data_IF_096078652932
#
_entry.id   IF_096078652932
#
_cell.length_a   1.000
_cell.length_b   1.000
_cell.length_c   1.000
_cell.angle_alpha   90.00
_cell.angle_beta   90.00
_cell.angle_gamma   90.00
#
_symmetry.space_group_name_H-M   'P 1'
#
loop_
_entity.id
_entity.type
_entity.pdbx_description
1 polymer ?
#
# COMPACT_ATOMS: atom_id res chain seq x y z
N UNK A 1 19.18 -25.78 28.05
CA UNK A 1 17.96 -24.27 28.06
C UNK A 1 17.98 -24.53 26.42
N UNK A 2 16.84 -25.26 25.77
CA UNK A 2 17.05 -25.04 24.80
C UNK A 2 15.50 -26.05 23.81
N UNK A 3 14.00 -24.96 24.40
CA UNK A 3 13.04 -25.35 22.81
C UNK A 3 11.78 -24.25 23.60
N UNK A 4 12.47 -23.12 23.36
CA UNK A 4 11.52 -22.15 23.73
C UNK A 4 10.41 -21.66 22.62
N UNK A 5 9.75 -21.70 22.83
CA UNK A 5 8.15 -21.32 22.11
C UNK A 5 8.71 -20.18 21.11
N UNK A 6 8.55 -20.59 19.76
CA UNK A 6 8.99 -19.59 18.98
C UNK A 6 8.17 -18.25 18.46
N UNK A 7 8.29 -17.08 18.43
CA UNK A 7 7.88 -15.86 18.35
C UNK A 7 7.88 -14.95 16.97
N UNK A 8 6.65 -14.40 17.14
CA UNK A 8 7.15 -13.67 15.48
C UNK A 8 7.22 -12.60 15.92
N UNK A 9 8.08 -11.85 15.98
CA UNK A 9 8.34 -10.48 16.53
C UNK A 9 7.60 -9.33 15.46
N UNK A 10 7.62 -9.36 13.89
CA UNK A 10 6.52 -9.16 13.40
C UNK A 10 5.49 -8.40 13.88
N UNK A 11 4.65 -9.73 14.30
CA UNK A 11 3.33 -9.71 14.34
C UNK A 11 3.05 -9.90 16.23
N UNK A 12 4.16 -9.82 16.88
CA UNK A 12 3.85 -9.77 18.08
C UNK A 12 3.12 -11.07 18.54
N UNK A 13 3.55 -12.48 17.85
CA UNK A 13 2.41 -13.32 17.87
C UNK A 13 3.22 -15.03 17.94
N UNK A 14 2.24 -15.93 18.97
CA UNK A 14 3.14 -17.15 18.71
C UNK A 14 2.38 -18.22 18.42
N UNK A 15 2.84 -19.70 18.42
CA UNK A 15 1.89 -20.72 18.05
C UNK A 15 1.20 -21.31 19.18
N UNK A 16 -0.32 -21.13 19.42
CA UNK A 16 -0.70 -21.96 20.33
C UNK A 16 -0.64 -23.59 20.69
N UNK A 17 -0.50 -23.97 19.80
CA UNK A 17 -0.11 -25.05 19.86
C UNK A 17 1.24 -25.24 20.06
N UNK A 18 2.43 -24.58 20.09
CA UNK A 18 4.33 -24.53 20.66
C UNK A 18 3.34 -24.15 22.05
N UNK A 19 2.72 -23.58 22.37
CA UNK A 19 2.41 -22.81 23.70
C UNK A 19 2.18 -24.46 24.85
N UNK A 20 1.07 -24.42 24.22
CA UNK A 20 0.27 -25.70 25.13
C UNK A 20 1.09 -27.00 24.69
N UNK A 21 2.30 -27.49 24.25
CA UNK A 21 3.17 -28.55 24.17
C UNK A 21 4.41 -27.84 25.21
N UNK A 22 4.34 -26.83 25.29
CA UNK A 22 5.51 -26.21 26.15
C UNK A 22 5.19 -26.41 27.90
N UNK A 23 3.25 -25.84 28.13
CA UNK A 23 2.49 -26.21 29.04
C UNK A 23 2.18 -27.64 29.67
N UNK A 24 3.10 -28.62 29.02
CA UNK A 24 2.89 -30.06 29.50
C UNK A 24 1.57 -30.81 28.88
N UNK A 25 0.81 -30.24 27.26
CA UNK A 25 -0.62 -30.35 26.90
C UNK A 25 -1.68 -30.59 28.35
N UNK A 26 -2.10 -29.31 28.63
CA UNK A 26 -3.74 -29.50 29.36
C UNK A 26 -4.58 -29.98 28.88
N UNK A 27 -5.28 -30.11 29.58
CA UNK A 27 -6.50 -31.00 28.86
C UNK A 27 -6.24 -32.29 27.90
N UNK A 28 -5.08 -32.69 27.66
CA UNK A 28 -4.83 -33.79 26.78
C UNK A 28 -5.52 -33.23 25.58
N UNK A 29 -5.68 -33.30 25.31
CA UNK A 29 -6.01 -32.83 23.75
C UNK A 29 -5.79 -31.16 23.20
N UNK A 30 -5.35 -30.87 22.52
CA UNK A 30 -4.93 -29.33 22.12
C UNK A 30 -5.95 -28.94 21.65
N UNK A 31 -6.94 -29.44 20.49
CA UNK A 31 -8.63 -28.25 20.25
C UNK A 31 -9.64 -28.24 21.30
N UNK A 32 -9.54 -29.26 22.24
CA UNK A 32 -10.42 -29.12 23.32
C UNK A 32 -9.62 -27.93 24.46
N UNK A 33 -8.41 -27.96 24.23
CA UNK A 33 -7.51 -27.12 25.10
C UNK A 33 -8.45 -25.56 24.64
N UNK A 34 -7.76 -25.78 23.34
CA UNK A 34 -8.10 -24.18 22.76
C UNK A 34 -9.22 -23.48 22.63
N UNK A 35 -10.27 -24.55 22.19
CA UNK A 35 -11.70 -24.19 22.06
C UNK A 35 -12.29 -23.17 23.64
N UNK A 36 -11.80 -24.04 24.48
CA UNK A 36 -12.22 -23.65 26.08
C UNK A 36 -11.78 -22.63 25.80
N UNK A 37 -10.12 -22.29 25.93
CA UNK A 37 -9.74 -20.55 26.26
C UNK A 37 -10.14 -19.39 25.50
N UNK A 38 -10.59 -19.92 23.68
CA UNK A 38 -11.14 -18.78 22.96
C UNK A 38 -11.72 -17.86 23.37
N UNK A 39 -12.72 -19.04 24.35
CA UNK A 39 -14.07 -18.11 24.96
C UNK A 39 -13.73 -17.36 26.51
N UNK A 40 -12.80 -17.34 27.18
CA UNK A 40 -12.26 -16.59 28.01
C UNK A 40 -12.16 -15.26 27.55
N UNK A 41 -12.53 -14.18 26.68
CA UNK A 41 -12.96 -13.14 26.33
C UNK A 41 -11.31 -12.40 25.40
N UNK A 42 -11.13 -13.55 24.61
CA UNK A 42 -10.55 -13.63 23.46
C UNK A 42 -11.16 -13.40 22.19
N UNK A 43 -11.24 -12.76 20.96
CA UNK A 43 -11.62 -12.27 19.77
C UNK A 43 -10.54 -12.75 18.62
N UNK A 44 -11.40 -13.58 17.67
CA UNK A 44 -11.12 -14.06 16.47
C UNK A 44 -10.79 -12.60 15.45
N UNK A 45 -8.97 -12.70 14.64
CA UNK A 45 -8.62 -12.18 14.17
C UNK A 45 -8.24 -10.53 15.14
N UNK A 46 -8.45 -10.90 16.29
CA UNK A 46 -7.57 -9.94 17.14
C UNK A 46 -7.23 -10.28 17.98
N UNK A 47 -7.09 -11.23 18.71
CA UNK A 47 -6.48 -12.23 19.75
C UNK A 47 -5.98 -13.34 19.04
N UNK A 48 -6.40 -14.24 17.94
CA UNK A 48 -6.16 -15.63 17.32
C UNK A 48 -6.44 -15.13 16.39
N UNK A 49 -5.44 -15.95 15.48
CA UNK A 49 -6.04 -16.64 13.75
C UNK A 49 -5.42 -17.78 13.33
N UNK A 50 -6.15 -18.37 12.54
CA UNK A 50 -5.71 -19.94 11.77
C UNK A 50 -4.11 -19.66 11.42
N UNK A 51 -3.61 -20.57 11.83
CA UNK A 51 -2.38 -20.51 11.00
C UNK A 51 -2.45 -21.19 10.08
N UNK A 52 -2.69 -20.43 8.29
CA UNK A 52 -2.94 -21.05 7.31
C UNK A 52 -1.19 -21.74 6.84
N UNK A 53 -1.43 -22.81 7.25
CA UNK A 53 -0.41 -24.13 7.30
C UNK A 53 -1.16 -25.82 6.73
N UNK A 54 -1.39 -26.12 6.02
CA UNK A 54 -1.24 -27.50 5.32
C UNK A 54 0.20 -27.90 5.39
N UNK A 55 -0.02 -28.29 6.95
CA UNK A 55 0.86 -29.17 7.94
C UNK A 55 0.73 -30.86 6.82
N UNK A 56 1.85 -30.59 6.26
CA UNK A 56 2.22 -31.84 5.44
C UNK A 56 2.19 -33.34 6.40
N UNK A 57 1.51 -33.55 6.07
CA UNK A 57 1.01 -35.09 7.04
C UNK A 57 2.12 -35.80 6.53
N UNK A 58 3.19 -36.15 6.95
CA UNK A 58 4.20 -37.15 6.52
C UNK A 58 3.34 -38.89 6.03
N UNK A 59 2.41 -39.11 7.50
CA UNK A 59 1.42 -40.09 7.10
C UNK A 59 0.40 -40.19 6.34
N UNK A 60 -0.25 -39.09 5.40
CA UNK A 60 -0.88 -38.76 5.41
C UNK A 60 -2.44 -39.02 5.91
N UNK A 61 -3.67 -37.70 5.62
CA UNK A 61 -4.66 -37.17 6.56
C UNK A 61 -4.85 -36.04 6.42
N UNK A 62 -6.16 -35.42 7.01
CA UNK A 62 -6.41 -34.23 7.02
C UNK A 62 -5.14 -33.23 8.09
N UNK A 63 -4.10 -32.26 7.33
CA UNK A 63 -3.63 -31.08 8.01
C UNK A 63 -4.17 -30.71 9.28
N UNK A 64 -3.53 -31.20 10.78
CA UNK A 64 -4.08 -30.79 11.65
C UNK A 64 -3.98 -29.10 12.17
N UNK A 65 -4.82 -28.38 12.39
CA UNK A 65 -4.89 -27.02 12.50
C UNK A 65 -4.52 -26.51 13.58
N UNK A 66 -3.22 -25.39 13.28
CA UNK A 66 -2.91 -24.69 14.51
C UNK A 66 -3.49 -23.59 14.54
N UNK A 67 -2.76 -22.02 16.11
CA UNK A 67 -3.57 -21.10 15.77
C UNK A 67 -2.48 -20.11 15.95
N UNK A 68 -2.25 -18.95 15.46
CA UNK A 68 -1.53 -18.05 16.09
C UNK A 68 -2.36 -17.07 17.22
N UNK A 69 -1.66 -16.88 17.79
CA UNK A 69 -1.94 -16.17 18.96
C UNK A 69 -1.45 -14.82 19.45
N UNK A 70 -1.73 -13.80 20.14
CA UNK A 70 -0.85 -12.16 20.06
C UNK A 70 -0.13 -13.03 21.40
N UNK A 71 0.84 -12.40 21.69
CA UNK A 71 1.65 -12.62 22.91
C UNK A 71 1.04 -12.11 24.23
N UNK A 72 0.07 -11.12 24.26
CA UNK A 72 -1.01 -10.79 25.20
C UNK A 72 -1.73 -12.11 25.54
N UNK A 73 -2.29 -12.99 24.71
CA UNK A 73 -3.30 -13.61 24.86
C UNK A 73 -2.42 -15.10 25.25
N UNK A 74 -1.38 -15.27 24.96
CA UNK A 74 -0.37 -16.33 25.50
C UNK A 74 0.31 -15.79 26.63
N UNK A 75 0.52 -14.49 27.15
CA UNK A 75 0.76 -14.29 28.21
C UNK A 75 -0.38 -14.56 29.28
N UNK A 76 -1.82 -14.36 29.39
CA UNK A 76 -2.88 -14.48 30.10
C UNK A 76 -3.20 -16.39 30.00
N UNK A 77 -2.70 -16.92 28.52
CA UNK A 77 -3.08 -18.45 28.66
C UNK A 77 -2.14 -19.28 29.98
N UNK A 78 -0.80 -18.57 29.76
CA UNK A 78 -0.18 -18.77 30.91
C UNK A 78 0.07 -18.86 32.64
N UNK A 79 -0.82 -17.70 32.26
CA UNK A 79 -1.32 -17.41 33.70
C UNK A 79 -2.71 -18.10 33.95
N UNK A 80 -3.48 -18.35 33.79
CA UNK A 80 -4.89 -19.21 33.85
C UNK A 80 -4.35 -20.77 33.90
N UNK A 81 -2.89 -21.25 33.62
CA UNK A 81 -2.24 -22.53 33.93
C UNK A 81 -2.21 -22.95 35.77
N UNK A 82 -2.04 -22.03 35.75
CA UNK A 82 -1.21 -22.08 37.44
C UNK A 82 -0.31 -22.90 37.87
N UNK A 83 0.73 -23.08 36.84
CA UNK A 83 1.70 -24.01 36.88
C UNK A 83 2.84 -23.31 36.93
N UNK A 84 4.25 -24.06 37.30
CA UNK A 84 5.15 -23.17 36.76
C UNK A 84 5.77 -23.12 35.42
N UNK A 85 5.26 -23.97 34.88
CA UNK A 85 5.69 -24.00 33.53
C UNK A 85 5.15 -22.44 33.22
N UNK A 86 3.85 -22.55 33.22
CA UNK A 86 3.20 -21.36 32.60
C UNK A 86 3.76 -20.46 33.29
N UNK A 87 4.22 -19.93 34.54
CA UNK A 87 5.20 -18.87 34.67
C UNK A 87 6.25 -18.91 34.50
N UNK A 88 7.24 -19.98 33.83
CA UNK A 88 8.24 -20.12 33.37
C UNK A 88 8.15 -19.28 31.85
N UNK A 89 6.67 -19.44 31.23
CA UNK A 89 6.48 -18.95 29.75
C UNK A 89 6.20 -17.90 29.96
N UNK A 90 5.51 -17.30 31.01
CA UNK A 90 5.17 -15.85 30.96
C UNK A 90 6.48 -15.17 31.21
N UNK A 91 7.13 -15.45 31.61
CA UNK A 91 8.79 -15.05 32.39
C UNK A 91 8.99 -14.78 31.19
N UNK A 92 9.21 -15.47 30.24
CA UNK A 92 9.80 -15.47 28.61
C UNK A 92 9.53 -14.56 28.21
N UNK A 93 8.04 -14.11 28.14
CA UNK A 93 7.09 -13.29 26.79
C UNK A 93 7.52 -11.78 27.80
N UNK A 94 7.31 -11.81 28.61
CA UNK A 94 7.72 -10.74 29.68
C UNK A 94 9.18 -9.92 29.43
N UNK A 95 10.22 -10.69 29.26
CA UNK A 95 11.49 -10.52 29.08
C UNK A 95 11.59 -10.52 27.18
N UNK A 96 10.95 -10.79 26.66
CA UNK A 96 11.13 -10.49 25.12
C UNK A 96 10.71 -9.23 24.93
N UNK A 97 9.46 -9.21 25.41
CA UNK A 97 8.68 -7.65 25.10
C UNK A 97 9.21 -6.54 25.99
N UNK A 98 10.06 -6.67 27.03
CA UNK A 98 11.17 -5.77 27.55
C UNK A 98 12.43 -5.40 26.34
N UNK A 99 12.79 -6.46 25.64
CA UNK A 99 13.62 -6.29 25.07
C UNK A 99 12.88 -5.84 23.85
N UNK A 100 12.16 -6.06 23.26
CA UNK A 100 11.46 -5.42 21.97
C UNK A 100 11.11 -3.70 22.37
N UNK A 101 10.56 -3.35 23.57
CA UNK A 101 10.45 -2.45 23.98
C UNK A 101 11.86 -1.38 24.95
N UNK A 102 12.66 -2.04 24.36
CA UNK A 102 14.16 -1.28 24.91
C UNK A 102 13.95 0.24 23.94
N UNK A 103 14.48 1.20 24.90
CA UNK A 103 14.95 2.28 24.23
C UNK A 103 15.65 2.51 22.63
N UNK A 104 16.93 1.31 22.93
CA UNK A 104 17.31 1.06 21.55
C UNK A 104 16.96 0.09 20.65
N UNK A 105 16.25 -0.87 20.87
CA UNK A 105 15.30 -1.73 20.16
C UNK A 105 14.02 -0.61 18.86
N UNK A 106 13.31 0.53 19.97
CA UNK A 106 12.11 0.97 19.59
C UNK A 106 13.05 2.14 18.59
N UNK A 107 14.52 2.72 18.82
CA UNK A 107 15.12 3.35 18.42
C UNK A 107 15.56 3.09 16.70
N UNK A 108 15.98 1.72 17.13
CA UNK A 108 16.57 0.92 15.95
C UNK A 108 15.43 0.47 14.95
N UNK A 109 14.68 0.55 15.09
CA UNK A 109 13.53 0.42 14.47
C UNK A 109 12.87 1.68 13.65
N UNK A 110 13.13 3.00 14.60
CA UNK A 110 12.50 3.90 13.94
C UNK A 110 13.43 4.81 13.07
N UNK A 111 14.61 4.40 13.41
CA UNK A 111 15.97 5.29 12.32
C UNK A 111 15.36 4.05 10.92
N UNK A 112 15.83 2.86 11.00
CA UNK A 112 15.39 1.79 9.90
C UNK A 112 13.91 2.38 8.68
N UNK A 113 12.84 2.85 9.51
CA UNK A 113 11.86 3.28 8.71
C UNK A 113 12.04 4.59 8.56
N UNK A 114 12.93 5.46 9.30
CA UNK A 114 13.19 7.10 8.17
C UNK A 114 13.94 6.46 7.40
N UNK A 115 15.31 5.62 7.24
CA UNK A 115 16.15 5.26 6.28
C UNK A 115 14.87 4.98 5.03
N UNK A 116 14.12 4.26 5.13
CA UNK A 116 13.37 3.28 4.00
C UNK A 116 12.38 5.25 3.57
N UNK A 117 12.11 5.55 4.32
CA UNK A 117 11.10 6.75 3.84
C UNK A 117 11.84 7.67 3.27
N UNK A 118 13.01 7.64 3.59
CA UNK A 118 14.37 8.88 2.97
C UNK A 118 14.60 8.53 1.60
N UNK A 119 14.70 6.98 1.70
CA UNK A 119 14.96 5.96 0.20
C UNK A 119 13.64 6.53 -0.80
N UNK A 120 12.70 6.32 -0.37
CA UNK A 120 11.50 6.55 -0.52
C UNK A 120 11.48 7.72 -1.39
N UNK A 121 11.34 9.08 -0.61
CA UNK A 121 11.32 10.38 -1.25
C UNK A 121 12.43 10.48 -2.34
N UNK A 122 13.77 9.98 -2.05
CA UNK A 122 14.33 10.07 -3.30
C UNK A 122 14.01 10.11 -4.36
N UNK A 123 13.57 8.50 -4.46
CA UNK A 123 13.56 7.54 -5.50
C UNK A 123 11.67 8.89 -6.43
N UNK A 124 10.86 9.31 -5.45
CA UNK A 124 10.38 10.06 -5.78
C UNK A 124 10.41 11.72 -6.41
N UNK A 125 11.20 12.04 -5.79
CA UNK A 125 11.82 13.10 -6.13
C UNK A 125 12.60 12.94 -7.57
N UNK A 126 13.58 12.38 -7.76
CA UNK A 126 14.26 11.85 -9.07
C UNK A 126 13.24 11.35 -10.28
N UNK A 127 12.13 10.89 -9.59
CA UNK A 127 10.83 10.44 -10.81
C UNK A 127 10.31 11.87 -11.04
N UNK A 128 10.07 13.00 -10.21
CA UNK A 128 9.53 13.96 -10.36
C UNK A 128 10.50 14.71 -11.28
N UNK A 129 11.23 14.78 -10.95
CA UNK A 129 12.27 15.72 -11.98
C UNK A 129 12.89 14.91 -13.23
N UNK A 130 12.51 13.58 -13.76
CA UNK A 130 12.76 13.16 -14.86
C UNK A 130 11.32 13.74 -15.55
N UNK A 131 10.27 13.65 -15.06
CA UNK A 131 8.95 14.39 -15.46
C UNK A 131 8.88 15.86 -15.46
N UNK A 132 9.75 16.59 -15.24
CA UNK A 132 10.04 18.34 -15.36
C UNK A 132 11.10 18.04 -16.60
N UNK A 133 11.73 17.32 -17.07
CA UNK A 133 12.61 17.35 -18.01
C UNK A 133 11.87 17.08 -19.29
N UNK A 134 10.93 16.21 -19.08
CA UNK A 134 10.77 15.64 -20.60
C UNK A 134 9.31 16.67 -20.87
N UNK A 135 9.01 17.11 -19.63
CA UNK A 135 8.00 18.42 -19.97
C UNK A 135 8.49 19.98 -20.40
N UNK A 136 9.39 20.32 -20.46
CA UNK A 136 10.44 21.48 -20.37
C UNK A 136 10.15 21.61 -21.90
N UNK A 137 10.26 20.86 -22.63
CA UNK A 137 10.37 20.62 -24.02
C UNK A 137 8.63 21.63 -24.37
N UNK A 138 7.75 20.97 -23.71
CA UNK A 138 6.04 21.20 -23.76
C UNK A 138 6.14 22.69 -23.29
N UNK A 139 6.52 22.61 -22.20
CA UNK A 139 6.57 24.43 -21.43
C UNK A 139 6.66 25.33 -22.24
N UNK A 140 8.16 25.41 -22.79
CA UNK A 140 8.94 26.14 -23.29
C UNK A 140 7.93 26.42 -25.01
N UNK A 141 7.43 25.02 -26.06
CA UNK A 141 6.48 25.12 -26.48
C UNK A 141 5.44 26.07 -26.98
N UNK A 142 4.69 26.00 -25.35
CA UNK A 142 2.84 26.75 -24.99
C UNK A 142 3.77 27.97 -24.56
N UNK A 143 4.54 28.58 -23.70
CA UNK A 143 5.21 29.69 -23.56
C UNK A 143 5.53 30.55 -24.79
N UNK A 144 6.01 30.51 -25.94
CA UNK A 144 6.74 30.59 -27.07
C UNK A 144 5.25 30.96 -27.76
N UNK A 145 4.48 29.90 -27.57
CA UNK A 145 3.28 29.72 -28.70
C UNK A 145 2.48 31.05 -28.02
N UNK A 146 2.04 31.25 -26.69
CA UNK A 146 1.48 32.47 -26.32
C UNK A 146 2.13 34.32 -26.43
N UNK A 147 3.72 33.77 -26.20
CA UNK A 147 4.29 35.12 -26.33
C UNK A 147 4.23 35.13 -28.09
N UNK A 148 3.49 34.72 -29.32
CA UNK A 148 4.01 35.11 -30.98
C UNK A 148 2.88 35.76 -30.80
N UNK A 149 3.22 36.92 -31.64
CA UNK A 149 1.97 37.58 -32.51
C UNK A 149 1.91 37.31 -33.81
N UNK A 150 2.26 35.81 -34.25
CA UNK A 150 2.28 35.90 -35.75
C UNK A 150 0.98 34.68 -35.48
N UNK A 151 0.27 34.77 -36.83
CA UNK A 151 -1.25 34.38 -37.02
C UNK A 151 -0.78 33.13 -37.79
N UNK A 152 -1.02 31.83 -37.68
CA UNK A 152 -1.28 30.55 -38.84
C UNK A 152 -2.30 30.29 -39.46
N UNK A 153 -2.59 29.99 -40.42
CA UNK A 153 -3.85 29.49 -41.29
C UNK A 153 -3.93 28.02 -40.50
N UNK A 154 -5.44 28.04 -40.05
CA UNK A 154 -5.82 26.38 -39.52
C UNK A 154 -5.33 25.18 -40.49
N UNK A 155 -5.22 25.54 -41.80
CA UNK A 155 -4.98 24.44 -42.32
C UNK A 155 -3.44 24.27 -42.71
N UNK A 156 -2.41 25.10 -42.47
CA UNK A 156 -1.46 25.02 -42.14
C UNK A 156 -1.14 24.31 -40.61
N UNK A 157 -1.58 24.90 -39.83
CA UNK A 157 -1.74 24.00 -38.39
C UNK A 157 -2.10 22.80 -38.44
N UNK A 158 -3.04 22.14 -38.90
CA UNK A 158 -3.62 20.75 -39.43
C UNK A 158 -2.43 20.02 -39.74
N UNK A 159 -1.91 20.55 -41.20
CA UNK A 159 -0.48 19.88 -41.39
C UNK A 159 1.02 19.90 -40.61
N UNK A 160 1.33 20.84 -39.92
CA UNK A 160 2.26 20.65 -38.73
C UNK A 160 1.54 19.34 -37.34
N UNK A 161 0.51 19.33 -36.95
CA UNK A 161 -0.01 18.37 -36.24
C UNK A 161 -0.44 17.33 -36.86
N UNK A 162 -0.48 17.19 -37.87
CA UNK A 162 0.19 15.40 -38.49
C UNK A 162 1.26 15.54 -38.98
N UNK A 163 2.07 16.43 -39.23
CA UNK A 163 3.78 15.33 -39.32
C UNK A 163 4.35 15.73 -37.76
N UNK A 164 3.34 16.17 -36.56
CA UNK A 164 4.27 15.78 -35.16
C UNK A 164 3.09 14.38 -34.70
N UNK A 165 3.07 13.41 -35.73
CA UNK A 165 2.02 12.25 -35.51
C UNK A 165 0.53 12.53 -34.95
N UNK A 166 -0.54 13.78 -34.58
CA UNK A 166 -1.77 13.82 -34.61
C UNK A 166 -2.23 13.63 -36.05
N UNK A 167 -2.77 12.56 -36.71
CA UNK A 167 -3.78 11.98 -37.54
C UNK A 167 -5.01 13.18 -37.65
N UNK A 168 -4.78 14.24 -37.95
CA UNK A 168 -6.02 15.10 -38.50
C UNK A 168 -5.86 16.07 -39.36
N UNK A 169 -6.86 15.69 -40.01
CA UNK A 169 -7.24 17.31 -41.41
C UNK A 169 -7.50 18.40 -41.13
N UNK A 170 -7.81 19.15 -41.82
CA UNK A 170 -8.26 20.61 -41.86
C UNK A 170 -9.67 20.46 -41.52
N UNK A 171 -10.75 19.83 -41.80
CA UNK A 171 -12.03 19.68 -41.75
C UNK A 171 -12.29 18.99 -40.41
N UNK A 172 -11.69 18.43 -40.33
CA UNK A 172 -11.18 17.19 -38.72
C UNK A 172 -11.05 18.00 -37.74
N UNK A 173 -9.79 18.90 -37.99
CA UNK A 173 -9.87 20.33 -36.86
C UNK A 173 -10.73 21.76 -36.76
N UNK A 174 -11.47 21.71 -37.93
CA UNK A 174 -12.53 22.22 -37.33
C UNK A 174 -13.47 22.09 -36.68
N UNK A 175 -14.08 21.07 -37.04
CA UNK A 175 -15.07 19.63 -36.24
C UNK A 175 -15.06 20.25 -34.57
N UNK A 176 -12.94 19.25 -34.52
CA UNK A 176 -12.83 19.35 -32.67
C UNK A 176 -12.68 20.74 -32.15
N UNK A 177 -12.29 22.15 -33.05
CA UNK A 177 -12.74 23.21 -32.13
C UNK A 177 -13.79 23.75 -31.91
N UNK A 178 -15.07 23.13 -33.04
CA UNK A 178 -16.42 23.43 -32.41
C UNK A 178 -16.87 22.70 -31.08
N UNK A 179 -16.37 21.44 -31.53
CA UNK A 179 -17.04 20.38 -30.33
C UNK A 179 -15.78 20.77 -29.18
N UNK A 180 -15.24 21.47 -29.12
CA UNK A 180 -14.40 21.87 -27.64
C UNK A 180 -14.77 23.55 -27.13
N UNK A 181 -15.75 23.78 -28.13
CA UNK A 181 -16.31 25.19 -28.27
C UNK A 181 -15.21 26.35 -28.41
N UNK A 182 -14.32 25.96 -28.60
CA UNK A 182 -13.49 27.23 -29.48
C UNK A 182 -13.59 28.18 -30.57
N UNK A 183 -15.00 27.35 -31.47
CA UNK A 183 -15.59 27.99 -32.69
C UNK A 183 -16.72 27.61 -32.16
N UNK A 184 -18.05 28.65 -32.96
CA UNK A 184 -19.03 28.99 -33.02
C UNK A 184 -19.76 27.66 -33.94
N UNK A 185 -20.48 26.80 -32.99
CA UNK A 185 -21.21 25.53 -33.95
C UNK A 185 -22.92 25.94 -34.39
N UNK A 186 -23.51 27.42 -34.52
CA UNK A 186 -23.96 27.51 -35.18
C UNK A 186 -24.19 27.55 -36.83
N UNK A 187 -24.80 26.98 -37.34
CA UNK A 187 -24.85 27.26 -38.80
C UNK A 187 -25.04 28.44 -39.07
N UNK A 188 -24.25 29.40 -40.19
CA UNK A 188 -24.41 30.49 -40.06
C UNK A 188 -23.53 31.20 -40.70
N UNK A 189 -23.55 32.66 -40.80
CA UNK A 189 -22.51 33.88 -41.28
C UNK A 189 -21.10 33.72 -39.95
N UNK A 190 -21.31 33.12 -38.89
CA UNK A 190 -20.99 32.97 -37.89
C UNK A 190 -19.72 31.41 -37.28
N UNK A 191 -20.25 30.47 -38.61
CA UNK A 191 -20.27 29.17 -38.15
C UNK A 191 -18.26 28.80 -37.82
N UNK A 192 -17.36 29.79 -38.56
CA UNK A 192 -16.05 30.08 -37.79
C UNK A 192 -15.54 31.08 -37.36
N UNK A 193 -16.02 31.77 -36.78
CA UNK A 193 -16.18 32.79 -35.55
C UNK A 193 -15.75 32.31 -33.88
N UNK A 194 -14.15 32.44 -33.38
CA UNK A 194 -14.01 32.15 -32.04
C UNK A 194 -15.69 32.74 -31.25
N UNK A 195 -15.26 31.95 -29.78
CA UNK A 195 -16.50 31.94 -28.69
C UNK A 195 -16.22 32.94 -27.71
N UNK A 196 -16.77 33.37 -27.06
CA UNK A 196 -16.71 34.72 -25.82
C UNK A 196 -14.96 33.38 -24.52
N UNK A 197 -15.53 32.14 -25.11
CA UNK A 197 -14.54 31.16 -24.55
C UNK A 197 -12.58 31.70 -24.72
N UNK A 198 -13.18 32.13 -26.08
CA UNK A 198 -11.55 32.41 -26.32
C UNK A 198 -11.00 33.95 -25.82
N UNK A 199 -11.89 34.75 -25.68
CA UNK A 199 -11.97 36.07 -25.12
C UNK A 199 -11.26 36.26 -23.63
N UNK A 200 -11.06 35.19 -23.01
CA UNK A 200 -10.97 34.94 -21.70
C UNK A 200 -9.10 34.61 -21.34
N UNK A 201 -8.72 33.64 -22.96
CA UNK A 201 -7.43 33.36 -22.74
C UNK A 201 -6.58 34.39 -23.26
N UNK A 202 -6.91 35.37 -24.13
CA UNK A 202 -6.35 36.50 -24.70
C UNK A 202 -6.57 36.32 -25.89
N UNK A 203 -6.92 36.77 -26.79
CA UNK A 203 -7.01 37.26 -28.42
C UNK A 203 -5.74 37.65 -28.73
N UNK A 204 -5.00 37.55 -29.33
CA UNK A 204 -4.08 38.60 -30.26
C UNK A 204 -4.76 39.21 -31.40
#
# INVERSE_FOLDING_TARGET
MSNLIKVNFERQTTSARQLWEFLDKPHGEFMKWFHRYCGYGFTENADYGVIDKSVENPQGGRPATDYEITIDMAKELCMLQKTEKGKIARKYFLDLEKKWNSPEAVMARALKMADMKILEYKNTVLNLNNKLEQQEPKVLFADSVQASTTTILVGQLAKILKQNGIDIGQNRLFEWLRENGYLINRKGTDYNMPTQKIHEFGTV
#
